data_IF_561313098391
#
_entry.id   IF_561313098391
#
_cell.length_a   1.000
_cell.length_b   1.000
_cell.length_c   1.000
_cell.angle_alpha   90.00
_cell.angle_beta   90.00
_cell.angle_gamma   90.00
#
_symmetry.space_group_name_H-M   'P 1'
#
loop_
_entity.id
_entity.type
_entity.pdbx_description
1 polymer ?
#
# COMPACT_ATOMS: atom_id res chain seq x y z
N UNK A 1 20.50 -7.47 -14.91
CA UNK A 1 19.81 -6.21 -14.12
C UNK A 1 19.92 -6.57 -12.85
N UNK A 2 20.09 -5.88 -12.09
CA UNK A 2 19.98 -5.31 -10.58
C UNK A 2 18.47 -5.71 -9.80
N UNK A 3 18.11 -6.73 -9.05
CA UNK A 3 16.87 -6.94 -8.90
C UNK A 3 16.86 -6.16 -7.37
N UNK A 4 16.50 -5.87 -6.85
CA UNK A 4 16.30 -4.70 -5.92
C UNK A 4 15.23 -5.80 -5.13
N UNK A 5 15.08 -5.97 -3.55
CA UNK A 5 13.97 -6.55 -2.80
C UNK A 5 13.73 -5.83 -2.40
N UNK A 6 12.15 -5.02 -2.49
CA UNK A 6 11.82 -4.47 -1.53
C UNK A 6 11.19 -5.69 -0.44
N UNK A 7 10.99 -5.26 0.73
CA UNK A 7 10.60 -6.15 1.74
C UNK A 7 8.89 -5.19 1.95
N UNK A 8 8.76 -4.17 1.21
CA UNK A 8 7.18 -3.61 1.85
C UNK A 8 6.67 -3.98 0.45
N UNK A 9 7.09 -4.18 -0.54
CA UNK A 9 6.37 -4.24 -2.09
C UNK A 9 6.19 -6.32 -1.76
N UNK A 10 7.10 -7.20 -0.67
CA UNK A 10 6.66 -8.30 -1.02
C UNK A 10 6.02 -8.45 -0.09
N UNK A 11 5.79 -7.89 1.65
CA UNK A 11 4.98 -7.65 2.37
C UNK A 11 3.33 -7.18 2.03
N UNK A 12 3.39 -6.21 1.25
CA UNK A 12 1.86 -5.85 0.80
C UNK A 12 1.26 -7.04 -0.55
N UNK A 13 1.96 -7.39 -1.19
CA UNK A 13 1.74 -8.12 -2.30
C UNK A 13 1.06 -9.89 -1.43
N UNK A 14 1.46 -10.20 -0.22
CA UNK A 14 1.17 -11.46 0.40
C UNK A 14 -0.08 -10.62 1.42
N UNK A 15 -0.56 -9.84 1.63
CA UNK A 15 -1.71 -9.20 2.10
C UNK A 15 -2.70 -8.48 1.82
N UNK A 16 -2.32 -8.14 0.35
CA UNK A 16 -3.17 -6.83 -0.24
C UNK A 16 -2.67 -6.64 -1.58
N UNK A 17 -3.58 -6.06 -2.46
CA UNK A 17 -3.19 -5.64 -3.67
C UNK A 17 -3.82 -4.56 -4.21
N UNK A 18 -3.18 -3.96 -5.67
CA UNK A 18 -3.55 -3.20 -6.13
C UNK A 18 -5.00 -3.39 -6.94
N UNK A 19 -5.92 -2.19 -6.93
CA UNK A 19 -7.42 -2.48 -7.76
C UNK A 19 -6.83 -2.50 -9.26
N UNK A 20 -7.30 -3.42 -10.42
CA UNK A 20 -7.12 -3.15 -11.28
C UNK A 20 -7.94 -1.73 -11.58
N UNK A 21 -6.99 -1.38 -13.30
CA UNK A 21 -7.28 -0.27 -14.03
C UNK A 21 -9.08 -0.30 -14.12
N UNK A 22 -9.54 -1.58 -14.40
CA UNK A 22 -11.11 -1.79 -14.70
C UNK A 22 -11.85 -1.63 -13.32
N UNK A 23 -11.36 -1.74 -12.24
CA UNK A 23 -12.45 -1.58 -11.32
C UNK A 23 -12.63 0.09 -11.13
N UNK A 24 -13.89 0.11 -10.80
CA UNK A 24 -14.32 1.79 -10.61
C UNK A 24 -14.23 1.74 -8.98
N UNK A 25 -13.69 2.98 -9.06
CA UNK A 25 -13.11 3.29 -7.58
C UNK A 25 -13.54 4.06 -6.52
N UNK A 26 -15.09 4.02 -7.50
CA UNK A 26 -16.08 5.14 -6.71
C UNK A 26 -17.17 4.13 -6.32
N UNK A 27 -17.42 2.91 -6.81
CA UNK A 27 -18.51 2.37 -6.13
C UNK A 27 -17.62 0.80 -5.72
N UNK A 28 -16.61 0.65 -6.03
CA UNK A 28 -16.17 -0.81 -5.50
C UNK A 28 -15.74 -0.74 -3.87
N UNK A 29 -17.00 -0.98 -3.37
CA UNK A 29 -16.75 -1.40 -1.94
C UNK A 29 -15.15 -2.62 -0.76
N UNK A 30 -14.98 -2.94 -2.15
CA UNK A 30 -13.75 -3.91 -1.63
C UNK A 30 -12.37 -3.39 -1.20
N UNK A 31 -12.07 -2.05 -2.12
CA UNK A 31 -11.30 -0.83 -1.80
C UNK A 31 -11.46 -0.23 -0.29
N UNK A 32 -10.15 -1.24 0.56
CA UNK A 32 -10.05 -0.08 1.41
C UNK A 32 -8.98 1.04 1.33
N UNK A 33 -9.54 2.54 1.65
CA UNK A 33 -8.57 3.86 1.44
C UNK A 33 -8.14 3.97 3.05
N UNK A 34 -6.60 3.64 2.74
CA UNK A 34 -5.78 3.59 3.83
C UNK A 34 -4.89 4.79 3.93
N UNK A 35 -4.70 5.62 5.06
CA UNK A 35 -3.56 6.40 4.67
C UNK A 35 -2.13 5.42 4.77
N UNK A 36 -0.59 6.41 4.30
CA UNK A 36 0.53 5.93 4.52
C UNK A 36 0.91 5.36 6.27
N UNK A 37 0.59 5.74 7.16
CA UNK A 37 0.48 5.18 8.65
C UNK A 37 -0.17 4.48 8.67
N UNK A 38 -1.64 4.32 8.03
CA UNK A 38 -2.27 3.37 8.38
C UNK A 38 -1.72 2.00 7.96
N UNK A 39 -1.04 2.32 6.86
CA UNK A 39 -0.84 0.75 5.39
C UNK A 39 0.58 0.78 6.31
N UNK A 40 1.95 1.32 6.81
CA UNK A 40 2.38 0.85 7.92
C UNK A 40 2.10 0.57 8.58
N UNK A 41 1.32 0.69 9.48
CA UNK A 41 0.77 -0.14 11.00
C UNK A 41 0.33 -1.45 10.69
N UNK A 42 -0.46 -1.66 9.88
CA UNK A 42 -0.84 -2.47 9.33
C UNK A 42 0.26 -3.63 8.96
N UNK A 43 0.77 -3.29 7.37
CA UNK A 43 1.60 -4.46 7.27
C UNK A 43 2.98 -4.49 8.34
N UNK A 44 3.30 -3.37 9.46
CA UNK A 44 4.14 -3.66 10.44
C UNK A 44 3.61 -4.98 11.32
N UNK A 45 2.06 -4.41 11.34
CA UNK A 45 1.76 -5.58 12.72
C UNK A 45 1.44 -7.19 11.91
N UNK A 46 1.49 -7.35 10.41
CA UNK A 46 1.58 -8.75 10.00
C UNK A 46 3.11 -9.36 9.93
N UNK A 47 4.01 -8.20 9.73
CA UNK A 47 5.48 -8.61 9.34
C UNK A 47 6.46 -7.97 10.16
N UNK A 48 6.48 -7.50 11.52
CA UNK A 48 7.37 -6.84 12.20
C UNK A 48 8.76 -6.56 11.57
N UNK A 49 9.48 -7.94 11.13
CA UNK A 49 10.38 -8.18 11.38
C UNK A 49 10.94 -8.11 9.89
N UNK A 50 9.96 -8.15 8.92
CA UNK A 50 10.31 -7.59 7.18
C UNK A 50 10.75 -6.18 7.09
N UNK A 51 9.77 -4.89 8.23
CA UNK A 51 9.76 -3.64 7.96
C UNK A 51 10.46 -3.19 8.97
N UNK A 52 11.39 -3.86 9.72
CA UNK A 52 12.31 -3.16 10.33
C UNK A 52 12.90 -2.31 9.62
N UNK A 53 13.06 -1.09 10.05
CA UNK A 53 13.55 0.19 9.52
C UNK A 53 13.06 0.73 8.58
N UNK A 54 12.23 0.20 8.25
CA UNK A 54 11.33 0.82 7.21
C UNK A 54 10.23 2.21 7.38
N UNK A 55 10.64 3.03 6.91
CA UNK A 55 9.93 4.41 7.11
C UNK A 55 8.42 4.63 6.23
N UNK A 56 7.71 5.42 6.66
CA UNK A 56 6.18 5.86 6.39
C UNK A 56 7.07 6.47 5.00
N UNK A 57 7.73 7.17 4.81
CA UNK A 57 8.51 7.56 3.37
C UNK A 57 8.28 6.45 1.87
N UNK A 58 9.07 5.49 2.72
CA UNK A 58 9.24 4.12 1.73
C UNK A 58 7.92 3.51 1.13
N UNK A 59 7.02 3.40 2.28
CA UNK A 59 5.80 2.82 2.14
C UNK A 59 5.02 3.69 1.11
N UNK A 60 5.30 5.05 1.14
CA UNK A 60 4.49 5.95 0.16
C UNK A 60 4.97 5.77 -1.36
N UNK A 61 6.61 6.08 -1.10
CA UNK A 61 7.20 5.99 -2.78
C UNK A 61 6.79 4.35 -3.03
N UNK A 62 6.85 3.13 -2.34
CA UNK A 62 6.75 1.85 -2.54
C UNK A 62 4.56 2.03 -3.14
N UNK A 63 4.10 2.56 -2.60
CA UNK A 63 2.71 2.26 -3.42
C UNK A 63 2.31 3.16 -4.96
N UNK A 64 3.09 4.37 -4.93
CA UNK A 64 3.40 5.27 -6.02
C UNK A 64 3.90 4.22 -7.31
N UNK A 65 5.18 3.35 -6.71
CA UNK A 65 5.58 2.55 -7.94
C UNK A 65 4.66 1.29 -8.15
N UNK A 66 4.12 0.73 -7.31
CA UNK A 66 3.09 -0.38 -7.27
C UNK A 66 1.89 0.04 -8.53
N UNK A 67 1.37 1.89 -8.62
CA UNK A 67 0.43 2.19 -9.29
C UNK A 67 -0.82 2.20 -8.27
N UNK A 68 -0.69 1.96 -7.14
CA UNK A 68 -1.57 2.17 -6.10
C UNK A 68 -2.50 3.67 -6.05
N UNK A 69 -4.19 3.47 -6.41
CA UNK A 69 -4.84 4.61 -6.84
C UNK A 69 -4.67 5.36 -5.57
N UNK A 70 -4.46 6.54 -5.60
CA UNK A 70 -4.44 7.31 -4.40
C UNK A 70 -5.41 8.65 -4.82
N UNK A 71 -6.10 8.69 -3.35
CA UNK A 71 -7.04 9.79 -3.32
C UNK A 71 -6.71 11.21 -2.36
N UNK A 72 -6.97 12.26 -2.68
CA UNK A 72 -6.39 13.75 -1.90
C UNK A 72 -7.45 14.03 -0.95
N UNK A 73 -7.22 13.88 0.69
CA UNK A 73 -8.81 14.22 1.74
C UNK A 73 -7.94 15.62 2.22
N UNK A 74 -9.11 16.09 2.54
CA UNK A 74 -8.52 17.23 4.05
C UNK A 74 -7.63 16.72 4.41
N UNK A 75 -7.31 15.88 5.22
CA UNK A 75 -6.66 14.86 6.47
C UNK A 75 -5.18 14.82 5.56
N UNK A 76 -5.00 14.77 4.44
CA UNK A 76 -3.98 14.25 4.03
C UNK A 76 -4.51 12.97 2.71
N UNK A 77 -3.38 12.31 2.07
CA UNK A 77 -3.69 11.35 0.95
C UNK A 77 -3.75 10.09 1.51
N UNK A 78 -5.19 9.25 0.79
CA UNK A 78 -4.91 8.01 1.26
C UNK A 78 -5.19 6.95 0.23
N UNK A 79 -4.65 5.93 -0.11
CA UNK A 79 -4.16 4.72 -0.74
C UNK A 79 -5.36 3.58 -1.02
N UNK A 80 -6.29 3.27 -2.11
CA UNK A 80 -7.12 2.40 -2.30
C UNK A 80 -6.16 0.97 -2.78
N UNK A 81 -6.25 -0.03 -1.57
CA UNK A 81 -6.04 -0.98 -1.72
C UNK A 81 -7.04 -2.24 -1.62
N UNK A 82 -6.71 -3.37 -2.18
CA UNK A 82 -8.09 -4.21 -1.85
C UNK A 82 -7.26 -5.44 -0.95
N UNK A 83 -7.52 -6.19 -0.23
CA UNK A 83 -7.31 -7.05 1.45
C UNK A 83 -7.46 -8.92 0.07
N UNK A 84 -6.73 -9.01 0.00
CA UNK A 84 -6.72 -10.78 -0.29
C UNK A 84 -7.18 -12.04 0.34
#
# INVERSE_FOLDING_TARGET
GYYKFSPVNDVFSRYYTAPDSQTNLKTDKSISWLSASELFDELKAQAPRSLQGVTIKRITKEMRRLGVPRRHLCEGNVWGVKKR
#
